data_IF_074368926897
#
_entry.id   IF_074368926897
#
_cell.length_a   1.000
_cell.length_b   1.000
_cell.length_c   1.000
_cell.angle_alpha   90.00
_cell.angle_beta   90.00
_cell.angle_gamma   90.00
#
_symmetry.space_group_name_H-M   'P 1'
#
loop_
_entity.id
_entity.type
_entity.pdbx_description
1 polymer ?
#
# COMPACT_ATOMS: atom_id res chain seq x y z
N UNK A 1 -2.11 6.72 6.38
CA UNK A 1 -1.01 7.36 6.93
C UNK A 1 -0.76 6.64 8.61
N UNK A 2 0.44 5.96 8.94
CA UNK A 2 0.28 5.64 10.68
C UNK A 2 0.81 7.24 11.30
N UNK A 3 0.75 7.53 12.35
CA UNK A 3 0.47 8.00 13.57
C UNK A 3 1.97 7.62 14.10
N UNK A 4 2.55 8.65 14.74
CA UNK A 4 3.94 8.30 15.40
C UNK A 4 3.73 7.85 17.03
N UNK A 5 4.16 6.65 17.38
CA UNK A 5 3.62 5.72 18.34
C UNK A 5 4.51 6.69 19.45
N UNK A 6 5.37 7.69 19.56
CA UNK A 6 5.99 8.56 20.85
C UNK A 6 4.84 9.68 21.09
N UNK A 7 4.95 10.46 19.58
CA UNK A 7 4.13 11.94 19.99
C UNK A 7 3.10 12.49 19.32
N UNK A 8 2.32 11.30 18.89
CA UNK A 8 1.41 11.02 18.05
C UNK A 8 0.96 11.72 16.81
N UNK A 9 1.68 12.26 16.46
CA UNK A 9 1.78 13.20 15.47
C UNK A 9 2.15 12.63 13.86
N UNK A 10 1.21 12.87 13.03
CA UNK A 10 1.60 12.69 12.03
C UNK A 10 3.16 11.73 11.18
N UNK A 11 3.26 10.85 10.46
CA UNK A 11 4.27 10.27 10.08
C UNK A 11 4.46 9.68 8.30
N UNK A 12 4.80 9.96 7.95
CA UNK A 12 5.23 10.04 6.10
C UNK A 12 6.07 8.50 5.89
N UNK A 13 5.21 7.42 5.09
CA UNK A 13 6.25 6.49 4.39
C UNK A 13 7.32 7.06 3.39
N UNK A 14 8.08 6.18 3.85
CA UNK A 14 9.94 6.72 3.25
C UNK A 14 10.23 5.60 2.35
N UNK A 15 9.98 4.44 1.89
CA UNK A 15 9.88 3.38 1.66
C UNK A 15 8.98 1.95 1.96
N UNK A 16 8.86 1.30 1.24
CA UNK A 16 8.17 0.16 1.48
C UNK A 16 8.58 -1.15 0.88
N UNK A 17 8.40 -2.33 1.06
CA UNK A 17 9.19 -3.70 0.85
C UNK A 17 7.73 -4.93 0.76
N UNK A 18 7.41 -5.34 0.03
CA UNK A 18 6.41 -6.70 0.19
C UNK A 18 7.37 -7.90 0.91
N UNK A 19 6.61 -8.41 1.50
CA UNK A 19 7.67 -9.24 2.41
C UNK A 19 6.75 -10.84 2.34
N UNK A 20 5.74 -10.75 1.80
CA UNK A 20 4.54 -12.10 1.00
C UNK A 20 3.94 -11.25 -0.14
N UNK A 21 2.86 -12.05 -0.78
CA UNK A 21 1.85 -11.51 -1.29
C UNK A 21 1.06 -10.72 -0.48
N UNK A 22 0.58 -10.95 0.59
CA UNK A 22 -0.56 -10.20 1.79
C UNK A 22 0.10 -9.83 2.62
N UNK A 23 1.71 -9.68 2.75
CA UNK A 23 1.98 -8.38 3.54
C UNK A 23 3.23 -7.98 3.32
N UNK A 24 3.47 -6.52 3.82
CA UNK A 24 3.71 -5.24 3.31
C UNK A 24 4.83 -4.60 4.32
N UNK A 25 5.39 -4.27 4.21
CA UNK A 25 6.56 -3.66 5.16
C UNK A 25 7.04 -2.07 4.77
N UNK A 26 6.40 -1.36 5.52
CA UNK A 26 6.73 0.27 5.15
C UNK A 26 7.51 0.60 6.57
N UNK A 27 8.43 1.54 5.95
CA UNK A 27 9.46 2.75 6.77
C UNK A 27 8.18 4.15 6.91
N UNK A 28 8.08 4.75 7.66
CA UNK A 28 7.67 5.66 8.85
C UNK A 28 8.96 6.45 9.18
N UNK A 29 8.82 7.74 8.92
CA UNK A 29 9.54 8.76 10.10
C UNK A 29 8.05 10.50 10.25
N UNK A 30 8.39 10.64 11.54
CA UNK A 30 7.44 11.14 11.99
C UNK A 30 8.03 13.01 11.36
N UNK A 31 7.08 13.59 11.21
CA UNK A 31 7.19 14.77 10.60
C UNK A 31 7.41 15.86 11.72
N UNK A 32 7.37 15.85 12.42
CA UNK A 32 7.79 16.23 13.91
C UNK A 32 9.13 16.71 13.87
N UNK A 33 9.98 17.20 13.89
CA UNK A 33 11.27 17.52 13.52
C UNK A 33 12.20 17.35 14.89
N UNK A 34 11.29 17.60 15.86
CA UNK A 34 11.79 17.54 17.35
C UNK A 34 11.67 15.96 17.94
N UNK A 35 10.59 15.41 17.31
CA UNK A 35 10.28 13.85 17.56
C UNK A 35 11.42 12.91 16.73
N UNK A 36 11.61 13.51 15.48
CA UNK A 36 12.07 12.61 14.11
C UNK A 36 12.28 11.15 13.99
N UNK A 37 11.16 10.48 15.39
CA UNK A 37 10.81 8.81 15.12
C UNK A 37 10.61 8.16 13.80
N UNK A 38 12.03 7.40 13.74
CA UNK A 38 11.83 6.46 12.50
C UNK A 38 11.32 4.63 13.08
N UNK A 39 10.37 4.74 12.33
CA UNK A 39 10.01 3.41 12.84
C UNK A 39 9.89 2.56 11.56
N UNK A 40 9.38 1.05 11.88
CA UNK A 40 8.89 0.18 10.72
C UNK A 40 7.64 -0.28 11.17
N UNK A 41 6.21 -0.48 10.31
CA UNK A 41 5.21 -0.84 10.22
C UNK A 41 5.19 -2.43 9.09
N UNK A 42 4.18 -3.02 9.73
CA UNK A 42 3.83 -4.21 8.54
C UNK A 42 2.22 -4.23 8.44
N UNK A 43 1.88 -3.92 7.20
CA UNK A 43 0.25 -4.06 7.24
C UNK A 43 -0.08 -5.33 6.17
N UNK A 44 -0.91 -6.07 6.47
CA UNK A 44 -1.39 -6.84 5.79
C UNK A 44 -3.16 -7.54 5.73
N UNK A 45 -3.15 -8.17 4.41
CA UNK A 45 -4.60 -8.41 3.98
C UNK A 45 -5.01 -9.69 5.26
N UNK A 46 -5.65 -8.92 6.07
CA UNK A 46 -6.79 -9.56 6.67
C UNK A 46 -7.68 -10.71 6.64
N UNK A 47 -8.63 -9.90 5.24
CA UNK A 47 -9.56 -10.79 4.68
C UNK A 47 -10.06 -9.90 3.57
N UNK A 48 -10.83 -10.43 2.77
CA UNK A 48 -11.23 -10.32 1.15
C UNK A 48 -12.47 -10.32 1.29
N UNK A 49 -12.84 -9.04 1.43
CA UNK A 49 -14.55 -9.04 1.76
C UNK A 49 -15.45 -9.30 0.48
N UNK A 50 -14.65 -8.58 -0.79
CA UNK A 50 -15.73 -8.93 -1.55
C UNK A 50 -14.18 -9.62 -3.54
N UNK A 51 -14.42 -10.28 -4.15
CA UNK A 51 -13.44 -10.68 -4.97
C UNK A 51 -13.77 -9.67 -6.52
N UNK A 52 -12.87 -9.05 -6.84
CA UNK A 52 -13.31 -8.93 -7.91
C UNK A 52 -14.13 -9.71 -9.22
N UNK A 53 -15.15 -9.01 -9.87
CA UNK A 53 -15.76 -9.59 -10.58
C UNK A 53 -14.58 -10.42 -11.77
N UNK A 54 -15.83 -12.01 -11.91
CA UNK A 54 -15.38 -12.65 -13.27
C UNK A 54 -15.87 -11.96 -14.15
N UNK A 55 -15.43 -10.81 -14.68
CA UNK A 55 -16.15 -10.39 -16.27
C UNK A 55 -15.35 -11.25 -16.50
N UNK A 56 -15.41 -12.52 -17.12
CA UNK A 56 -14.85 -12.79 -18.53
C UNK A 56 -15.01 -12.22 -19.59
N UNK A 57 -13.65 -11.38 -19.83
CA UNK A 57 -13.60 -10.40 -21.03
C UNK A 57 -13.28 -10.96 -22.46
N UNK A 58 -15.23 -11.37 -22.36
CA UNK A 58 -15.25 -11.81 -23.49
C UNK A 58 -16.78 -11.34 -24.20
N UNK A 59 -17.44 -10.36 -22.90
CA UNK A 59 -18.62 -10.08 -23.47
C UNK A 59 -18.61 -8.41 -23.28
N UNK A 60 -17.72 -7.81 -22.57
CA UNK A 60 -18.20 -5.90 -22.43
C UNK A 60 -17.11 -5.51 -22.91
N UNK A 61 -17.11 -4.61 -24.21
CA UNK A 61 -16.52 -3.74 -25.18
C UNK A 61 -16.06 -2.35 -24.36
N UNK A 62 -16.96 -1.97 -23.32
CA UNK A 62 -17.04 -0.48 -22.43
C UNK A 62 -15.59 -1.33 -21.07
N UNK A 63 -15.18 -2.14 -20.64
CA UNK A 63 -14.46 -2.13 -19.94
C UNK A 63 -12.97 -2.23 -19.78
N UNK A 64 -12.66 -3.03 -21.66
CA UNK A 64 -11.56 -2.68 -22.08
C UNK A 64 -10.66 -1.46 -22.09
N UNK A 65 -11.37 0.07 -22.13
CA UNK A 65 -10.54 0.80 -22.27
C UNK A 65 -9.68 1.89 -21.42
N UNK A 66 -9.97 1.35 -19.99
CA UNK A 66 -9.55 2.10 -18.64
C UNK A 66 -8.25 1.40 -18.28
N UNK A 67 -8.14 0.12 -18.59
CA UNK A 67 -7.28 -1.24 -17.88
C UNK A 67 -5.66 -0.62 -17.97
N UNK A 68 -5.74 0.58 -18.22
CA UNK A 68 -4.20 1.44 -18.40
C UNK A 68 -3.10 0.94 -17.51
N UNK A 69 -2.20 0.21 -18.43
CA UNK A 69 -1.07 0.39 -17.57
C UNK A 69 -0.27 -0.42 -16.57
N UNK A 70 -0.05 -1.44 -16.41
CA UNK A 70 1.17 -2.31 -15.52
C UNK A 70 1.98 -1.56 -15.39
N UNK A 71 2.36 -0.83 -14.37
CA UNK A 71 3.23 -0.13 -13.72
C UNK A 71 4.73 -1.19 -13.55
N UNK A 72 5.97 -1.09 -14.32
CA UNK A 72 6.99 -2.29 -14.33
C UNK A 72 7.50 -1.98 -13.05
N UNK A 73 8.01 -2.20 -11.94
CA UNK A 73 8.85 -1.59 -11.44
C UNK A 73 10.19 -2.30 -11.59
N UNK A 74 10.77 -2.06 -12.25
CA UNK A 74 12.68 -2.05 -12.76
C UNK A 74 13.05 -3.13 -10.83
N UNK A 75 13.68 -3.64 -10.50
CA UNK A 75 14.63 -4.50 -9.89
C UNK A 75 15.66 -3.09 -9.96
#
# INVERSE_FOLDING_TARGET
>A
MMYCPFCKGPAHTRTSRYLSETVKQLYYQCTNVMCSATFRTMESVDSVIQRPSNTDLAGDEFIAAHSGKARKQSL
#
